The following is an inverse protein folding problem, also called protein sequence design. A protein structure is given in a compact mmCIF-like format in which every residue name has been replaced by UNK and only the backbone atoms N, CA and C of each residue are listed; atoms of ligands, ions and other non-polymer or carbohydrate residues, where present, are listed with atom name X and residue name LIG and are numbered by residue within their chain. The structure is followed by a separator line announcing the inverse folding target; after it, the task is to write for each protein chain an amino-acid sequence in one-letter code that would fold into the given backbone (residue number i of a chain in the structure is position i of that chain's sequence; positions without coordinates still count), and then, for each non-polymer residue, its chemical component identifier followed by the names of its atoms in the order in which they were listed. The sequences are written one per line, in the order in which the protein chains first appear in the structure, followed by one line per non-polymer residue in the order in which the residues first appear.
data_IF_682324365952
#
_entry.id   IF_682324365952
#
_cell.length_a   1.000
_cell.length_b   1.000
_cell.length_c   1.000
_cell.angle_alpha   90.00
_cell.angle_beta   90.00
_cell.angle_gamma   90.00
#
_symmetry.space_group_name_H-M   'P 1'
#
loop_
_entity.id
_entity.type
_entity.pdbx_description
1 polymer ?
#
# COMPACT_ATOMS: atom_id res chain seq x y z
N UNK A 1 3.90 5.19 -30.65
CA UNK A 1 2.82 5.08 -29.04
C UNK A 1 3.26 5.63 -28.07
N UNK A 2 2.33 6.54 -27.32
CA UNK A 2 2.03 7.93 -26.92
C UNK A 2 3.01 7.61 -25.60
N UNK A 3 4.11 8.47 -24.92
CA UNK A 3 4.72 8.17 -23.80
C UNK A 3 4.17 8.78 -22.47
N UNK A 4 4.04 8.06 -21.19
CA UNK A 4 3.27 9.05 -20.16
C UNK A 4 4.49 8.49 -18.90
N UNK A 5 4.45 9.63 -18.49
CA UNK A 5 5.39 10.06 -17.16
C UNK A 5 4.21 10.21 -15.76
N UNK A 6 4.24 9.26 -15.04
CA UNK A 6 3.73 8.73 -13.75
C UNK A 6 3.97 8.71 -12.64
N UNK A 7 4.19 10.11 -12.04
CA UNK A 7 4.58 10.26 -10.23
C UNK A 7 3.75 10.05 -9.54
N UNK A 8 4.48 9.17 -8.76
CA UNK A 8 4.07 8.62 -7.11
C UNK A 8 5.60 7.68 -6.34
N UNK A 9 6.33 8.86 -5.79
CA UNK A 9 7.12 8.50 -5.40
C UNK A 9 7.32 7.73 -3.83
N UNK A 10 6.12 8.19 -2.95
CA UNK A 10 5.97 7.45 -1.61
C UNK A 10 4.22 7.30 -1.79
N UNK A 11 3.80 7.13 -0.20
CA UNK A 11 4.15 6.02 0.56
C UNK A 11 4.01 4.28 -0.35
N UNK A 12 4.20 3.04 -0.24
CA UNK A 12 4.22 1.85 -0.48
C UNK A 12 2.31 2.01 -0.91
N UNK A 13 1.97 1.74 0.38
CA UNK A 13 0.38 1.47 -0.27
C UNK A 13 0.07 2.83 -0.90
N UNK A 14 -0.16 4.27 -1.26
CA UNK A 14 -0.06 4.74 -1.96
C UNK A 14 0.33 4.62 -3.34
N UNK A 15 1.78 3.83 -3.75
CA UNK A 15 1.78 3.42 -5.05
C UNK A 15 1.14 2.26 -5.50
N UNK A 16 0.84 1.02 -5.12
CA UNK A 16 -0.27 0.52 -5.19
C UNK A 16 -1.65 0.71 -5.61
N UNK A 17 -2.16 1.65 -4.93
CA UNK A 17 -3.14 2.46 -5.29
C UNK A 17 -3.31 2.98 -6.14
N UNK A 18 -2.06 3.42 -7.15
CA UNK A 18 -2.22 3.64 -8.58
C UNK A 18 -1.55 2.67 -9.50
N UNK A 19 -1.42 1.58 -8.95
CA UNK A 19 -1.53 0.26 -10.03
C UNK A 19 -2.47 0.60 -11.08
N UNK A 20 -3.75 0.52 -10.53
CA UNK A 20 -5.03 0.58 -11.97
C UNK A 20 -4.90 1.37 -12.59
N UNK A 21 -4.32 2.70 -12.59
CA UNK A 21 -4.27 4.09 -13.07
C UNK A 21 -3.77 3.26 -14.12
N UNK A 22 -1.83 2.74 -14.16
CA UNK A 22 -0.91 2.55 -14.55
C UNK A 22 -1.35 1.12 -15.63
N UNK A 23 -2.27 -0.02 -15.21
CA UNK A 23 -2.90 -1.01 -15.94
C UNK A 23 -3.71 0.18 -17.20
N UNK A 24 -4.91 1.36 -16.78
CA UNK A 24 -5.68 2.08 -17.52
C UNK A 24 -4.89 2.41 -18.99
N UNK A 25 -3.90 3.44 -18.25
CA UNK A 25 -3.20 4.14 -18.80
C UNK A 25 -2.18 2.67 -20.00
N UNK A 26 -1.78 1.78 -20.22
CA UNK A 26 -1.52 0.61 -20.50
C UNK A 26 -2.31 0.04 -21.70
N UNK A 27 -3.78 -0.45 -20.86
CA UNK A 27 -4.80 -0.52 -22.09
C UNK A 27 -5.22 0.20 -22.71
N UNK A 28 -5.11 1.59 -22.78
CA UNK A 28 -5.20 2.94 -23.70
C UNK A 28 -4.01 3.07 -24.43
N UNK A 29 -2.89 1.76 -24.71
CA UNK A 29 -1.90 2.04 -25.73
C UNK A 29 -0.58 3.29 -24.98
N UNK A 30 -0.79 3.95 -24.02
CA UNK A 30 0.49 4.57 -23.42
C UNK A 30 2.02 3.68 -23.23
N UNK A 31 2.49 4.05 -22.96
CA UNK A 31 3.61 3.87 -22.69
C UNK A 31 4.13 4.21 -21.43
N UNK A 32 4.20 4.10 -20.20
CA UNK A 32 4.10 4.28 -18.68
C UNK A 32 5.32 3.73 -18.38
N UNK A 33 5.65 5.21 -18.12
CA UNK A 33 7.22 4.94 -17.29
C UNK A 33 6.87 5.60 -15.92
N UNK A 34 7.66 5.28 -15.09
CA UNK A 34 7.07 5.29 -13.37
C UNK A 34 7.78 5.92 -12.23
N UNK A 35 7.75 7.41 -11.76
CA UNK A 35 9.26 7.94 -11.11
C UNK A 35 8.64 7.42 -10.01
N UNK A 36 9.56 6.72 -9.30
CA UNK A 36 9.24 5.83 -7.53
C UNK A 36 10.56 6.17 -6.94
N UNK A 37 10.04 6.07 -5.54
CA UNK A 37 10.97 5.98 -4.66
C UNK A 37 11.20 4.98 -4.02
N UNK A 38 12.58 4.53 -3.23
CA UNK A 38 12.71 2.96 -2.78
C UNK A 38 11.87 1.98 -2.34
N UNK A 39 10.85 2.33 -1.22
CA UNK A 39 10.03 1.91 -0.62
C UNK A 39 8.83 1.62 -1.81
N UNK A 40 8.77 1.53 -2.97
CA UNK A 40 7.42 1.72 -4.32
C UNK A 40 8.13 0.73 -5.27
N UNK A 41 9.77 0.64 -5.29
CA UNK A 41 10.37 0.14 -6.41
C UNK A 41 10.28 -1.10 -7.13
N UNK A 42 9.79 -1.76 -5.80
CA UNK A 42 9.67 -3.52 -6.15
C UNK A 42 8.10 -4.10 -6.16
N UNK A 43 7.23 -2.88 -6.06
CA UNK A 43 5.94 -3.08 -6.56
C UNK A 43 5.79 -3.06 -8.19
N UNK A 44 6.53 -1.77 -8.71
CA UNK A 44 6.72 -1.35 -9.75
C UNK A 44 7.60 -1.68 -10.71
N UNK A 45 8.76 -2.20 -10.44
CA UNK A 45 10.09 -2.78 -11.07
C UNK A 45 9.35 -3.61 -11.67
N UNK A 46 9.32 -4.04 -13.19
CA UNK A 46 8.71 -5.46 -13.90
C UNK A 46 7.32 -5.56 -13.53
N UNK A 47 6.37 -4.99 -13.20
CA UNK A 47 5.12 -4.94 -13.19
C UNK A 47 4.66 -4.36 -14.44
N UNK A 48 3.77 -5.73 -14.87
CA UNK A 48 3.38 -5.80 -16.41
C UNK A 48 2.41 -4.57 -16.98
N UNK A 49 1.86 -3.51 -15.55
CA UNK A 49 1.26 -2.21 -16.42
C UNK A 49 2.73 -1.23 -16.90
N UNK A 50 3.75 -1.31 -16.63
CA UNK A 50 4.99 -0.51 -16.77
C UNK A 50 5.92 -0.87 -17.10
N UNK A 51 6.24 0.11 -18.53
CA UNK A 51 7.39 0.00 -19.58
C UNK A 51 9.08 0.18 -19.03
N UNK A 52 8.51 1.80 -18.10
CA UNK A 52 10.09 1.54 -17.60
C UNK A 52 9.98 2.08 -16.03
N UNK A 53 10.95 2.18 -15.13
CA UNK A 53 11.26 2.58 -14.38
C UNK A 53 12.05 3.73 -14.07
N UNK A 54 11.61 4.53 -13.21
CA UNK A 54 12.43 5.44 -12.47
C UNK A 54 12.78 5.74 -11.20
N UNK A 55 13.84 5.35 -10.68
CA UNK A 55 14.42 5.78 -8.88
C UNK A 55 14.57 7.11 -8.92
N UNK A 56 13.88 7.38 -7.78
CA UNK A 56 14.54 8.32 -7.50
C UNK A 56 14.78 8.29 -5.75
N UNK A 57 16.07 8.10 -5.28
CA UNK A 57 17.14 8.05 -3.97
C UNK A 57 16.59 8.95 -2.81
N UNK A 58 14.93 8.61 -2.42
CA UNK A 58 14.45 9.93 -1.66
C UNK A 58 15.25 9.71 -0.01
N UNK A 59 15.16 8.21 0.59
CA UNK A 59 15.60 7.77 1.69
C UNK A 59 17.43 8.03 1.57
N UNK A 60 18.22 7.97 0.69
CA UNK A 60 19.71 7.95 1.03
C UNK A 60 19.13 9.91 0.74
N UNK A 61 18.83 10.36 -0.03
CA UNK A 61 18.96 11.87 0.11
C UNK A 61 18.55 12.43 1.46
N UNK A 62 17.52 12.08 2.18
CA UNK A 62 17.29 12.31 3.56
C UNK A 62 17.93 11.71 4.56
N UNK A 63 18.60 10.64 4.50
CA UNK A 63 19.63 10.47 5.32
C UNK A 63 21.24 11.17 5.04
N UNK A 64 21.50 11.96 3.73
CA UNK A 64 22.87 11.95 3.50
C UNK A 64 23.08 13.87 3.62
N UNK A 65 21.50 14.25 3.35
CA UNK A 65 21.26 15.77 3.10
C UNK A 65 21.84 16.21 2.30
N UNK A 66 21.75 17.28 2.22
CA UNK A 66 22.13 18.19 0.71
C UNK A 66 23.93 18.05 0.42
N UNK A 67 24.30 17.22 -0.38
CA UNK A 67 25.63 16.67 -0.71
C UNK A 67 25.63 17.35 -2.61
N UNK A 68 27.35 17.65 -2.98
CA UNK A 68 27.32 17.74 -4.10
C UNK A 68 26.85 16.35 -4.85
N UNK A 69 27.32 15.23 -4.73
CA UNK A 69 26.77 13.84 -5.01
C UNK A 69 25.20 13.75 -5.21
N UNK A 70 24.43 14.32 -4.29
CA UNK A 70 22.93 14.03 -4.50
C UNK A 70 22.11 15.20 -5.34
N UNK A 71 22.88 16.68 -5.21
CA UNK A 71 22.70 17.43 -6.58
C UNK A 71 23.07 17.21 -7.54
N UNK A 72 23.87 16.40 -8.03
CA UNK A 72 24.55 15.95 -9.34
C UNK A 72 23.60 14.75 -10.11
N UNK A 73 23.07 13.52 -8.54
CA UNK A 73 21.68 12.40 -9.08
C UNK A 73 20.49 13.16 -9.17
N UNK A 74 20.29 14.13 -8.61
CA UNK A 74 18.68 15.09 -8.92
C UNK A 74 18.89 15.74 -10.19
N UNK A 75 20.07 16.38 -11.13
CA UNK A 75 19.91 16.76 -12.54
C UNK A 75 20.22 15.37 -13.28
N UNK A 76 21.04 14.58 -12.92
CA UNK A 76 20.91 13.63 -13.69
C UNK A 76 19.12 12.78 -14.27
N UNK A 77 18.50 12.62 -12.90
CA UNK A 77 17.46 12.16 -12.97
C UNK A 77 16.46 12.79 -14.07
N UNK A 78 16.54 14.23 -13.84
CA UNK A 78 16.30 15.22 -14.60
C UNK A 78 15.89 15.33 -15.76
N UNK A 79 17.64 15.29 -16.24
CA UNK A 79 18.23 14.97 -17.83
C UNK A 79 17.73 14.02 -18.40
N UNK A 80 17.28 12.43 -17.45
CA UNK A 80 16.95 11.10 -18.00
C UNK A 80 15.47 11.85 -17.86
N UNK A 81 14.71 12.00 -17.54
CA UNK A 81 13.47 12.56 -17.54
C UNK A 81 13.43 13.10 -18.99
N UNK A 82 13.69 14.25 -19.27
CA UNK A 82 14.12 15.13 -20.40
C UNK A 82 14.36 14.22 -21.62
N UNK A 83 15.16 13.74 -21.75
CA UNK A 83 15.57 12.74 -23.05
C UNK A 83 14.50 11.48 -23.13
N UNK A 84 13.27 11.54 -22.79
CA UNK A 84 12.24 10.32 -22.76
C UNK A 84 11.32 11.40 -23.88
N UNK A 85 11.26 12.19 -23.55
CA UNK A 85 10.25 12.80 -24.32
C UNK A 85 8.63 12.85 -24.10
N UNK A 86 8.23 12.86 -22.71
CA UNK A 86 7.48 12.37 -22.36
C UNK A 86 6.25 13.66 -23.31
N UNK A 87 5.10 12.95 -23.47
CA UNK A 87 3.69 13.67 -24.33
C UNK A 87 2.57 14.36 -22.90
N UNK A 88 2.69 12.80 -22.03
CA UNK A 88 2.13 13.49 -20.81
C UNK A 88 2.76 13.07 -19.66
N UNK A 89 2.55 14.19 -18.31
CA UNK A 89 3.02 13.66 -17.40
C UNK A 89 2.36 13.92 -16.09
N UNK A 90 2.27 12.97 -14.76
CA UNK A 90 0.69 13.07 -14.37
C UNK A 90 1.22 12.93 -13.06
N UNK A 91 1.07 14.07 -11.79
CA UNK A 91 1.44 13.86 -10.36
C UNK A 91 0.49 13.49 -9.90
N UNK A 92 0.12 12.25 -8.68
CA UNK A 92 -0.42 11.51 -8.28
C UNK A 92 -0.10 11.90 -6.56
N UNK A 93 0.91 12.08 -6.43
CA UNK A 93 1.02 12.44 -5.52
C UNK A 93 1.11 13.32 -4.56
N UNK A 94 0.55 15.19 -5.09
CA UNK A 94 0.31 16.68 -4.77
C UNK A 94 1.33 17.28 -3.56
N UNK A 95 2.65 16.54 -3.48
CA UNK A 95 3.29 17.36 -2.93
C UNK A 95 4.74 18.27 -3.36
N UNK A 96 5.29 19.23 -2.72
CA UNK A 96 6.05 19.89 -3.40
C UNK A 96 7.29 19.14 -4.01
N UNK A 97 7.85 17.91 -3.38
CA UNK A 97 8.46 16.67 -3.95
C UNK A 97 8.71 16.37 -5.26
N UNK A 98 7.24 16.12 -5.46
CA UNK A 98 6.82 15.69 -6.78
C UNK A 98 6.19 16.31 -7.55
N UNK A 99 6.14 18.03 -7.55
CA UNK A 99 5.89 18.90 -7.87
C UNK A 99 6.79 19.34 -8.44
N UNK A 100 7.93 19.47 -8.34
CA UNK A 100 9.57 19.56 -8.93
C UNK A 100 10.15 18.99 -10.36
N UNK A 101 9.75 17.61 -10.24
CA UNK A 101 9.77 16.35 -11.05
C UNK A 101 8.49 16.44 -12.55
N UNK A 102 7.61 17.11 -11.77
CA UNK A 102 6.46 17.03 -12.53
C UNK A 102 6.52 18.58 -13.57
N UNK A 103 6.99 19.79 -13.28
CA UNK A 103 7.19 20.77 -13.55
C UNK A 103 8.60 20.87 -14.51
N UNK A 104 9.58 20.44 -14.27
CA UNK A 104 10.84 19.91 -15.22
C UNK A 104 11.24 19.11 -15.68
N UNK A 105 10.33 17.87 -15.71
CA UNK A 105 10.01 16.30 -16.44
C UNK A 105 10.27 16.58 -18.18
N UNK A 106 9.79 18.12 -18.81
CA UNK A 106 10.34 18.24 -20.28
C UNK A 106 8.69 17.71 -20.98
N UNK A 107 7.56 17.19 -20.58
CA UNK A 107 6.61 17.23 -20.78
C UNK A 107 5.77 17.77 -21.70
N UNK A 108 5.40 17.64 -22.63
CA UNK A 108 4.39 18.50 -23.29
C UNK A 108 2.99 18.72 -22.98
N UNK A 109 2.72 18.02 -22.09
CA UNK A 109 1.46 17.88 -21.23
C UNK A 109 1.82 18.21 -19.96
N UNK A 110 1.21 18.96 -18.53
CA UNK A 110 1.57 17.93 -17.20
C UNK A 110 0.25 18.16 -16.75
N UNK A 111 -0.01 17.39 -15.76
CA UNK A 111 -1.51 17.11 -15.66
C UNK A 111 -1.46 17.10 -13.96
N UNK A 112 -1.76 17.71 -13.25
CA UNK A 112 -2.45 17.86 -11.69
C UNK A 112 -3.55 17.98 -11.31
N UNK A 113 -3.72 18.00 -9.72
CA UNK A 113 -5.39 18.55 -9.17
C UNK A 113 -4.72 20.02 -8.86
N UNK A 114 -6.42 20.91 -9.27
CA UNK A 114 -6.19 22.32 -8.62
C UNK A 114 -5.84 22.25 -7.35
N UNK A 115 -5.65 21.33 -6.54
CA UNK A 115 -5.62 21.07 -4.77
C UNK A 115 -4.54 20.26 -4.05
N UNK A 116 -3.48 20.83 -3.94
CA UNK A 116 -2.71 19.78 -3.04
C UNK A 116 -2.19 20.31 -2.10
N UNK A 117 -0.90 19.57 -1.36
CA UNK A 117 -0.15 20.31 -0.42
C UNK A 117 0.73 21.06 -0.82
N UNK A 118 1.32 21.86 0.10
CA UNK A 118 2.91 22.92 -0.33
C UNK A 118 2.84 23.17 -1.77
N UNK A 119 1.71 24.01 -1.98
CA UNK A 119 1.65 24.42 -3.41
C UNK A 119 2.10 23.64 -4.38
N UNK A 120 1.85 22.25 -4.46
CA UNK A 120 1.92 21.52 -5.35
C UNK A 120 1.27 21.82 -6.93
N UNK A 121 0.14 21.74 -6.44
CA UNK A 121 -0.74 22.22 -7.92
C UNK A 121 -0.11 23.12 -8.81
N UNK A 122 0.98 23.97 -8.57
CA UNK A 122 1.72 24.54 -9.64
C UNK A 122 2.81 24.11 -10.13
N UNK A 123 2.73 22.98 -10.45
CA UNK A 123 3.76 22.30 -11.31
C UNK A 123 3.12 22.10 -12.14
N UNK A 124 1.61 21.39 -12.27
CA UNK A 124 1.00 21.38 -13.86
C UNK A 124 0.76 22.15 -14.47
N UNK A 125 0.86 22.40 -15.92
CA UNK A 125 -0.08 23.10 -16.80
C UNK A 125 -1.87 23.44 -16.59
N UNK A 126 -1.85 21.82 -17.01
CA UNK A 126 -3.06 21.42 -16.66
C UNK A 126 -3.75 21.29 -15.50
N UNK A 127 -4.71 21.55 -14.81
CA UNK A 127 -5.28 21.43 -13.81
C UNK A 127 -6.90 20.46 -13.11
N UNK A 128 -6.62 19.56 -12.94
CA UNK A 128 -8.20 18.60 -13.12
C UNK A 128 -8.77 18.65 -11.44
N UNK A 129 -10.05 18.97 -11.62
CA UNK A 129 -10.66 19.51 -9.92
C UNK A 129 -10.50 18.46 -9.36
N UNK A 130 -9.79 18.32 -8.04
CA UNK A 130 -9.91 17.01 -7.02
C UNK A 130 -10.95 17.09 -6.69
N UNK A 131 -11.08 15.57 -6.82
CA UNK A 131 -12.56 15.28 -6.27
C UNK A 131 -12.69 15.61 -4.54
N UNK A 132 -13.82 16.26 -4.19
CA UNK A 132 -14.00 16.55 -3.12
C UNK A 132 -14.24 15.80 -1.58
N UNK A 133 -13.48 15.10 -0.54
CA UNK A 133 -13.35 14.13 -0.27
C UNK A 133 -13.53 14.75 1.45
N UNK A 134 -14.20 15.82 1.85
CA UNK A 134 -14.67 16.52 2.95
C UNK A 134 -14.93 15.40 4.27
N UNK A 135 -15.64 14.50 3.67
CA UNK A 135 -16.58 13.93 4.63
C UNK A 135 -15.38 12.16 4.33
N UNK A 136 -14.68 12.01 4.02
CA UNK A 136 -13.73 10.71 3.77
C UNK A 136 -14.78 9.69 3.24
N UNK A 137 -15.27 9.88 1.76
CA UNK A 137 -16.00 8.94 1.43
C UNK A 137 -15.60 8.51 0.30
N UNK A 138 -14.45 9.22 -0.47
CA UNK A 138 -14.35 8.82 -1.98
C UNK A 138 -12.75 8.32 -1.37
N UNK A 139 -12.48 6.37 -2.11
CA UNK A 139 -11.44 6.06 -2.07
C UNK A 139 -10.55 6.68 -2.75
N UNK A 140 -8.61 6.20 -2.23
CA UNK A 140 -7.77 6.74 -2.79
C UNK A 140 -7.85 6.44 -4.40
N UNK A 141 -8.38 5.46 -4.70
CA UNK A 141 -8.07 4.40 -6.15
C UNK A 141 -8.79 5.21 -7.05
N UNK A 142 -10.66 5.86 -6.12
CA UNK A 142 -11.37 6.58 -7.12
C UNK A 142 -10.54 7.86 -7.62
N UNK A 143 -9.90 8.53 -6.62
CA UNK A 143 -9.38 9.88 -6.23
C UNK A 143 -8.38 9.64 -7.77
N UNK A 144 -6.91 9.04 -7.78
CA UNK A 144 -6.12 8.56 -8.51
C UNK A 144 -6.96 8.16 -10.24
N UNK A 145 -8.31 7.39 -9.96
CA UNK A 145 -8.68 7.26 -11.33
C UNK A 145 -9.63 8.59 -12.19
N UNK A 146 -9.40 9.45 -11.34
CA UNK A 146 -9.61 10.66 -11.72
C UNK A 146 -9.00 11.12 -13.16
N UNK A 147 -7.47 11.42 -13.35
CA UNK A 147 -7.05 11.92 -14.29
C UNK A 147 -6.98 10.58 -15.52
N UNK A 148 -7.41 9.46 -15.24
CA UNK A 148 -7.48 8.68 -16.34
C UNK A 148 -9.18 9.11 -17.15
N UNK A 149 -10.52 9.15 -16.34
CA UNK A 149 -11.57 10.35 -16.50
C UNK A 149 -11.32 11.54 -17.27
N UNK A 150 -10.88 12.27 -16.62
CA UNK A 150 -9.91 13.49 -17.72
C UNK A 150 -9.99 13.37 -18.92
N UNK A 151 -8.34 12.02 -18.38
CA UNK A 151 -7.86 11.82 -20.13
C UNK A 151 -9.18 10.99 -21.18
N UNK A 152 -10.08 11.20 -21.06
CA UNK A 152 -11.09 9.91 -21.66
C UNK A 152 -10.74 8.99 -21.93
N UNK A 153 -10.44 7.70 -20.84
CA UNK A 153 -9.89 6.35 -21.50
C UNK A 153 -10.86 5.77 -21.32
N UNK A 154 -10.70 4.45 -21.76
CA UNK A 154 -11.52 3.68 -21.56
C UNK A 154 -11.04 2.85 -19.78
N UNK A 155 -12.27 1.24 -19.58
CA UNK A 155 -11.55 0.53 -18.76
C UNK A 155 -11.35 1.80 -17.20
N UNK A 156 -12.10 2.79 -17.39
CA UNK A 156 -11.85 3.79 -15.74
C UNK A 156 -12.55 3.26 -14.48
N UNK A 157 -13.53 2.42 -14.96
CA UNK A 157 -14.55 1.55 -13.96
C UNK A 157 -14.01 0.14 -13.28
N UNK A 158 -13.04 -0.09 -14.04
CA UNK A 158 -12.03 -1.33 -13.85
C UNK A 158 -11.04 -1.23 -12.83
N UNK A 159 -11.26 -1.78 -11.89
CA UNK A 159 -10.29 -1.57 -10.90
C UNK A 159 -9.05 -3.05 -10.54
N UNK A 160 -8.20 -2.75 -11.25
CA UNK A 160 -7.02 -4.33 -11.47
C UNK A 160 -5.88 -3.66 -10.75
N UNK A 161 -5.49 -4.98 -10.11
CA UNK A 161 -3.99 -4.71 -9.76
C UNK A 161 -3.29 -5.87 -10.56
N UNK A 162 -2.15 -5.22 -10.56
CA UNK A 162 -1.05 -6.41 -11.59
C UNK A 162 0.16 -6.31 -10.27
N UNK A 163 1.03 -7.05 -9.83
CA UNK A 163 1.83 -6.88 -9.83
C UNK A 163 2.92 -7.47 -10.26
N UNK A 164 4.42 -7.07 -10.21
CA UNK A 164 5.84 -8.16 -10.72
C UNK A 164 5.44 -9.50 -10.58
N UNK A 165 5.77 -10.49 -11.60
CA UNK A 165 5.62 -11.97 -11.85
C UNK A 165 6.84 -12.39 -10.48
N UNK A 166 6.55 -13.34 -9.36
CA UNK A 166 7.34 -13.81 -8.98
C UNK A 166 8.10 -14.70 -9.70
N UNK A 167 9.51 -14.86 -9.71
CA UNK A 167 10.51 -15.37 -9.99
C UNK A 167 10.77 -17.04 -9.42
N UNK A 168 11.19 -18.35 -10.10
CA UNK A 168 11.01 -19.57 -9.67
C UNK A 168 12.27 -18.98 -8.27
N UNK A 169 13.61 -18.46 -8.07
CA UNK A 169 14.06 -17.77 -6.89
C UNK A 169 13.25 -17.58 -6.06
N UNK A 170 12.48 -16.91 -5.95
CA UNK A 170 12.00 -16.57 -5.10
C UNK A 170 10.53 -17.34 -4.57
N UNK A 171 9.75 -18.31 -5.19
CA UNK A 171 9.56 -19.19 -4.77
C UNK A 171 9.86 -20.21 -4.08
N UNK A 172 11.34 -20.91 -4.61
CA UNK A 172 11.66 -21.56 -3.43
C UNK A 172 12.44 -21.05 -2.66
N UNK A 173 13.08 -19.96 -2.27
CA UNK A 173 13.27 -19.12 -1.46
C UNK A 173 11.96 -19.22 -0.30
N UNK A 174 10.98 -18.95 -0.72
CA UNK A 174 9.30 -18.73 0.25
C UNK A 174 9.42 -20.24 0.37
N UNK A 175 9.01 -20.81 -0.45
CA UNK A 175 9.01 -22.78 0.15
C UNK A 175 10.12 -23.13 1.60
N UNK A 176 11.21 -22.74 1.05
CA UNK A 176 12.37 -22.65 2.17
C UNK A 176 11.73 -21.73 3.41
N UNK A 177 11.24 -20.91 3.68
CA UNK A 177 10.82 -19.81 4.77
C UNK A 177 9.62 -20.45 5.28
N UNK A 178 8.96 -21.25 4.29
CA UNK A 178 7.99 -21.43 4.67
C UNK A 178 7.74 -23.66 5.16
N UNK A 179 8.90 -23.99 5.22
CA UNK A 179 9.10 -25.45 5.53
C UNK A 179 8.33 -26.38 6.07
N UNK A 180 8.45 -25.44 7.41
CA UNK A 180 7.58 -25.99 8.82
C UNK A 180 6.24 -25.87 8.94
N UNK A 181 5.34 -25.15 8.01
CA UNK A 181 4.31 -24.27 7.61
C UNK A 181 3.12 -26.12 8.00
N UNK A 182 2.53 -25.89 8.38
CA UNK A 182 1.76 -27.04 8.65
C UNK A 182 0.46 -26.68 7.69
N UNK A 183 0.39 -27.52 6.03
CA UNK A 183 0.08 -27.39 5.08
C UNK A 183 -1.69 -28.17 5.20
N UNK A 184 -1.98 -28.79 6.46
CA UNK A 184 -3.05 -29.42 6.63
C UNK A 184 -4.84 -28.09 6.79
N UNK A 185 -3.77 -27.14 7.45
CA UNK A 185 -4.47 -25.88 8.05
C UNK A 185 -4.32 -24.93 7.25
N UNK A 186 -5.54 -23.60 6.98
CA UNK A 186 -5.69 -22.37 6.20
C UNK A 186 -4.33 -21.66 6.45
N UNK A 187 -3.26 -20.74 5.59
CA UNK A 187 -2.52 -20.26 6.06
C UNK A 187 -2.65 -18.91 6.57
N UNK A 188 -2.56 -18.18 7.60
CA UNK A 188 -3.10 -16.81 8.04
C UNK A 188 -1.70 -15.90 8.55
N UNK A 189 -1.70 -15.27 7.68
CA UNK A 189 -0.55 -14.09 7.72
C UNK A 189 -0.80 -12.89 8.51
N UNK A 190 -0.21 -12.58 9.94
CA UNK A 190 -0.38 -11.66 10.25
C UNK A 190 0.73 -10.56 10.43
N UNK A 191 0.41 -9.49 9.99
CA UNK A 191 1.76 -8.21 10.04
C UNK A 191 1.01 -6.87 10.71
N UNK A 192 1.45 -7.13 12.49
CA UNK A 192 0.74 -6.36 12.81
C UNK A 192 1.69 -5.07 12.95
N UNK A 193 2.54 -4.67 12.94
CA UNK A 193 3.47 -3.41 13.00
C UNK A 193 2.43 -1.96 11.65
N UNK A 194 2.96 -1.08 11.70
CA UNK A 194 3.09 0.00 11.09
C UNK A 194 3.60 1.12 11.35
N UNK A 195 3.69 2.03 10.35
CA UNK A 195 4.79 3.01 10.25
C UNK A 195 4.43 4.46 11.48
N UNK A 196 2.91 4.94 11.62
CA UNK A 196 2.22 5.54 12.64
C UNK A 196 1.97 4.84 14.04
N UNK A 197 2.10 5.65 14.93
CA UNK A 197 1.83 4.85 16.25
C UNK A 197 0.50 4.93 16.51
N UNK A 198 -0.60 6.04 16.11
CA UNK A 198 -2.17 6.20 16.34
C UNK A 198 -2.66 5.41 15.11
N UNK A 199 -1.64 4.22 14.08
CA UNK A 199 -2.48 2.89 13.65
C UNK A 199 -1.52 1.80 13.58
N UNK A 200 -0.69 1.35 14.69
CA UNK A 200 -0.99 0.67 15.69
C UNK A 200 -2.31 0.22 16.16
N UNK A 201 -2.72 -1.39 15.86
CA UNK A 201 -4.02 -1.72 16.79
C UNK A 201 -3.27 -2.27 18.76
N UNK A 202 -4.23 -2.21 19.59
CA UNK A 202 -3.23 -2.91 21.10
C UNK A 202 -2.78 -4.15 20.77
N UNK A 203 -1.48 -4.36 20.95
CA UNK A 203 -0.49 -6.10 21.19
C UNK A 203 -1.32 -6.58 21.53
N UNK A 204 -2.12 -6.39 23.22
CA UNK A 204 -3.12 -7.52 24.20
C UNK A 204 -4.36 -7.91 22.96
N UNK A 205 -4.80 -7.14 22.41
CA UNK A 205 -5.87 -7.38 21.25
C UNK A 205 -5.27 -8.47 20.19
N UNK A 206 -4.14 -8.13 20.00
CA UNK A 206 -3.44 -9.03 19.24
C UNK A 206 -3.74 -10.22 19.47
N UNK A 207 -2.62 -10.18 20.33
CA UNK A 207 -2.64 -11.44 21.52
C UNK A 207 -4.07 -12.24 21.84
N UNK A 208 -4.77 -11.94 22.21
CA UNK A 208 -6.40 -12.37 22.30
C UNK A 208 -6.41 -13.08 20.65
N UNK A 209 -6.36 -12.45 19.58
CA UNK A 209 -6.87 -13.06 18.68
C UNK A 209 -6.05 -14.02 17.92
N UNK A 210 -4.88 -13.97 18.31
CA UNK A 210 -4.03 -14.83 18.05
C UNK A 210 -4.08 -16.71 18.74
N UNK A 211 -4.44 -15.78 20.38
CA UNK A 211 -4.67 -17.57 20.86
C UNK A 211 -5.96 -18.36 20.46
N UNK A 212 -6.62 -17.40 20.06
CA UNK A 212 -8.48 -17.67 19.54
C UNK A 212 -8.27 -18.56 18.31
N UNK A 213 -7.27 -18.05 17.31
CA UNK A 213 -7.19 -18.97 16.48
C UNK A 213 -6.24 -19.78 15.64
N UNK A 214 -5.18 -19.92 16.81
CA UNK A 214 -3.73 -20.87 16.67
C UNK A 214 -4.29 -22.06 16.25
N UNK A 215 -5.15 -22.77 16.51
CA UNK A 215 -5.35 -24.10 16.77
C UNK A 215 -6.26 -24.14 15.22
N UNK A 216 -6.70 -23.46 14.42
CA UNK A 216 -7.76 -23.53 13.40
C UNK A 216 -6.94 -22.64 12.17
N UNK A 217 -5.33 -22.62 12.19
CA UNK A 217 -5.15 -22.32 11.04
C UNK A 217 -3.51 -21.94 11.65
N UNK A 218 -2.58 -22.47 10.18
CA UNK A 218 -1.56 -22.34 10.43
C UNK A 218 -0.58 -20.72 10.64
N UNK A 219 0.05 -19.98 11.55
CA UNK A 219 -0.10 -18.59 11.67
C UNK A 219 1.32 -18.38 11.42
N UNK A 220 1.69 -17.54 10.29
CA UNK A 220 2.61 -16.57 9.77
C UNK A 220 3.02 -15.27 10.08
N UNK A 221 3.97 -14.78 10.49
CA UNK A 221 4.17 -13.48 11.21
C UNK A 221 4.99 -12.46 10.05
N UNK A 222 4.63 -11.44 9.57
CA UNK A 222 5.52 -10.51 8.51
C UNK A 222 5.88 -9.23 9.40
N UNK A 223 7.11 -8.58 9.17
CA UNK A 223 7.26 -7.42 9.98
C UNK A 223 8.86 -6.92 9.28
N UNK A 224 9.44 -5.98 9.75
CA UNK A 224 10.31 -5.73 10.03
C UNK A 224 11.57 -6.18 10.87
N UNK A 225 12.98 -5.94 10.98
CA UNK A 225 13.91 -6.67 12.23
C UNK A 225 13.01 -6.35 13.27
N UNK A 226 13.01 -5.10 13.45
CA UNK A 226 12.55 -4.02 14.45
C UNK A 226 10.87 -4.59 15.32
N UNK A 227 10.10 -5.17 14.45
CA UNK A 227 9.46 -5.97 14.91
C UNK A 227 9.19 -7.12 15.59
N UNK A 228 10.42 -7.87 15.69
CA UNK A 228 10.70 -9.18 16.46
C UNK A 228 9.83 -9.45 17.70
N UNK A 229 10.25 -8.45 18.80
CA UNK A 229 9.74 -8.24 19.76
C UNK A 229 8.20 -8.53 19.91
N UNK A 230 7.24 -7.34 19.21
CA UNK A 230 6.05 -7.23 19.13
C UNK A 230 5.50 -8.73 18.65
N UNK A 231 6.27 -9.35 17.38
CA UNK A 231 5.54 -10.51 16.86
C UNK A 231 5.93 -11.44 18.29
N UNK A 232 6.87 -11.87 18.93
CA UNK A 232 7.33 -12.41 19.70
C UNK A 232 6.35 -12.88 20.74
N UNK A 233 6.07 -11.01 21.19
CA UNK A 233 4.96 -10.93 22.29
C UNK A 233 3.30 -11.65 21.88
N UNK A 234 3.35 -11.20 20.85
CA UNK A 234 2.03 -11.75 20.00
C UNK A 234 1.65 -13.24 19.33
N UNK A 235 2.72 -13.61 19.35
CA UNK A 235 2.11 -15.21 18.96
C UNK A 235 2.53 -16.11 19.23
N UNK A 236 3.06 -15.96 20.66
CA UNK A 236 3.00 -17.48 21.80
C UNK A 236 4.28 -18.36 21.14
N UNK A 237 3.79 -19.66 21.13
CA UNK A 237 4.27 -20.71 20.28
C UNK A 237 4.00 -21.21 18.79
N UNK A 238 4.02 -21.80 18.36
CA UNK A 238 3.86 -22.78 17.35
C UNK A 238 3.70 -21.95 16.50
N UNK A 239 4.58 -20.97 15.67
CA UNK A 239 4.44 -19.68 14.25
C UNK A 239 5.46 -19.85 13.50
N UNK A 240 5.12 -18.88 12.42
CA UNK A 240 6.57 -18.59 11.42
C UNK A 240 6.55 -17.11 11.88
N UNK A 241 8.12 -16.75 12.27
CA UNK A 241 8.59 -15.56 12.48
C UNK A 241 9.50 -15.44 11.21
N UNK A 242 8.75 -14.45 10.15
CA UNK A 242 9.39 -13.71 9.00
C UNK A 242 9.84 -12.28 9.74
N UNK A 243 9.71 -11.93 10.68
CA UNK A 243 10.28 -10.75 10.72
C UNK A 243 11.93 -10.40 9.89
N UNK A 244 11.77 -9.33 9.71
CA UNK A 244 13.24 -9.31 9.01
C UNK A 244 14.02 -10.18 8.01
N UNK A 245 12.92 -11.30 7.07
CA UNK A 245 13.61 -12.18 6.76
C UNK A 245 12.78 -11.85 5.35
N UNK A 246 12.31 -11.10 4.92
CA UNK A 246 11.77 -10.62 3.60
C UNK A 246 11.53 -9.44 3.04
N UNK A 247 11.45 -9.24 1.69
CA UNK A 247 11.23 -8.33 0.94
C UNK A 247 9.90 -8.16 0.34
N UNK A 248 9.43 -7.15 -0.12
CA UNK A 248 8.36 -7.21 -1.31
C UNK A 248 7.83 -8.03 -1.83
N UNK A 249 8.83 -8.50 -2.60
CA UNK A 249 8.64 -9.44 -3.82
C UNK A 249 8.25 -10.85 -2.98
N UNK A 250 9.33 -11.35 -2.31
CA UNK A 250 8.96 -12.24 -0.93
C UNK A 250 7.13 -12.27 -0.46
N UNK A 251 6.90 -10.75 -0.05
CA UNK A 251 5.56 -10.46 0.78
C UNK A 251 4.53 -10.86 -0.74
N UNK A 252 5.14 -10.55 -1.75
CA UNK A 252 4.04 -11.20 -3.03
C UNK A 252 3.47 -12.27 -3.02
N UNK A 253 4.44 -13.08 -3.25
CA UNK A 253 4.44 -14.61 -3.46
C UNK A 253 3.80 -15.30 -1.76
N UNK A 254 4.53 -14.98 -0.56
CA UNK A 254 3.57 -15.24 0.62
C UNK A 254 2.01 -15.01 0.61
N UNK A 255 1.54 -13.29 0.29
CA UNK A 255 0.61 -13.24 0.67
C UNK A 255 -0.56 -13.76 -0.69
N UNK A 256 -0.06 -14.23 -1.78
CA UNK A 256 -0.66 -14.71 -2.71
C UNK A 256 -1.11 -16.80 -2.48
N UNK A 257 0.03 -16.77 -1.47
CA UNK A 257 -0.63 -18.02 -0.78
C UNK A 257 -1.23 -18.32 0.38
N UNK A 258 -1.55 -16.99 1.04
CA UNK A 258 -2.15 -17.31 2.23
C UNK A 258 -3.88 -17.04 2.17
N UNK A 259 -4.44 -17.94 2.79
CA UNK A 259 -6.29 -17.70 3.00
C UNK A 259 -6.50 -16.07 3.50
N UNK A 260 -5.71 -15.64 3.98
CA UNK A 260 -6.31 -14.68 5.08
C UNK A 260 -5.06 -14.03 5.11
N UNK A 261 -5.27 -12.63 5.13
CA UNK A 261 -4.03 -11.84 5.61
C UNK A 261 -4.75 -10.22 6.78
N UNK A 262 -4.00 -10.39 7.98
CA UNK A 262 -4.49 -9.36 8.42
C UNK A 262 -3.59 -8.50 9.38
N UNK A 263 -3.62 -7.22 8.92
CA UNK A 263 -3.04 -6.08 9.37
C UNK A 263 -3.72 -5.02 9.82
N UNK A 264 -3.04 -3.99 10.39
CA UNK A 264 -3.72 -2.52 10.65
C UNK A 264 -3.47 -2.03 9.06
N UNK A 265 -3.95 -0.49 9.44
CA UNK A 265 -3.74 0.29 7.86
C UNK A 265 -2.44 0.23 7.40
N UNK A 266 -1.84 -0.10 6.61
CA UNK A 266 -0.20 -0.20 6.40
C UNK A 266 0.02 -0.80 4.59
N UNK A 267 1.32 -0.55 4.82
CA UNK A 267 1.62 -1.42 3.27
C UNK A 267 1.40 -2.59 2.77
N UNK A 268 1.31 -3.31 4.08
CA UNK A 268 1.32 -5.17 4.27
C UNK A 268 -0.25 -5.18 3.38
N UNK A 269 -1.22 -4.53 4.18
CA UNK A 269 -2.82 -4.57 4.04
C UNK A 269 -3.18 -4.75 2.31
N UNK A 270 -2.36 -3.32 1.93
CA UNK A 270 -2.78 -2.65 0.87
C UNK A 270 -1.98 -4.11 -0.40
N UNK A 271 -0.77 -4.36 -0.19
CA UNK A 271 -0.01 -5.58 -0.72
C UNK A 271 -0.83 -6.73 -1.19
N UNK A 272 -1.16 -7.33 0.36
CA UNK A 272 -1.92 -8.45 0.52
C UNK A 272 -3.12 -8.30 -0.55
N UNK A 273 -4.06 -7.19 -0.70
CA UNK A 273 -5.45 -6.96 -0.97
C UNK A 273 -5.11 -6.81 -3.25
N UNK A 274 -3.63 -6.31 -3.15
CA UNK A 274 -3.39 -6.25 -4.65
C UNK A 274 -2.84 -7.41 -5.10
N UNK A 275 -2.40 -8.63 -4.55
CA UNK A 275 -2.30 -10.02 -4.60
C UNK A 275 -3.80 -10.21 -5.16
N UNK A 276 -5.09 -10.17 -4.75
CA UNK A 276 -6.61 -10.48 -5.11
C UNK A 276 -6.17 -11.92 -4.88
N UNK A 277 -5.41 -12.79 -4.08
CA UNK A 277 -5.47 -13.70 -3.78
C UNK A 277 -6.32 -14.11 -2.53
N UNK A 278 -5.83 -13.59 -1.20
CA UNK A 278 -5.96 -14.11 0.28
C UNK A 278 -7.69 -12.73 0.67
N UNK A 279 -8.27 -13.36 1.38
CA UNK A 279 -9.13 -12.21 2.21
C UNK A 279 -8.38 -11.19 2.83
N UNK A 280 -8.86 -10.22 3.48
CA UNK A 280 -7.66 -9.21 3.96
C UNK A 280 -8.53 -8.62 5.31
N UNK A 281 -8.10 -8.40 6.05
CA UNK A 281 -8.60 -7.74 7.05
C UNK A 281 -7.67 -6.52 7.43
N UNK A 282 -8.17 -5.20 7.47
CA UNK A 282 -7.69 -4.13 8.00
C UNK A 282 -8.08 -3.34 8.68
N UNK A 283 -7.26 -3.50 10.14
CA UNK A 283 -8.03 -2.58 11.12
C UNK A 283 -7.01 -1.10 10.95
N UNK A 284 -8.28 0.07 11.35
CA UNK A 284 -8.45 0.92 11.25
C UNK A 284 -8.44 1.71 12.81
N UNK A 285 -7.32 2.45 13.44
CA UNK A 285 -7.22 3.60 14.42
C UNK A 285 -8.08 4.67 14.48
N UNK A 286 -6.65 5.26 13.52
CA UNK A 286 -7.02 6.86 13.47
C UNK A 286 -7.48 7.30 11.91
N UNK A 287 -7.16 6.53 10.96
CA UNK A 287 -7.08 6.98 9.48
C UNK A 287 -8.41 5.91 8.88
N UNK A 288 -9.22 6.85 7.69
CA UNK A 288 -10.46 6.68 7.48
C UNK A 288 -10.61 5.39 6.60
N UNK A 289 -11.43 4.32 6.82
CA UNK A 289 -11.56 2.98 6.77
C UNK A 289 -12.00 3.08 4.73
N UNK A 290 -12.45 4.28 4.72
CA UNK A 290 -13.65 4.20 3.44
C UNK A 290 -12.27 4.66 2.17
N UNK A 291 -11.52 5.44 2.60
CA UNK A 291 -10.35 5.87 1.92
C UNK A 291 -9.45 5.13 1.46
N UNK A 292 -8.62 4.32 2.80
CA UNK A 292 -7.90 3.66 2.68
C UNK A 292 -8.02 1.55 3.11
N UNK A 293 -8.83 1.97 3.04
CA UNK A 293 -9.52 0.21 3.10
C UNK A 293 -9.31 -0.74 2.07
N UNK A 294 -8.84 -2.14 2.30
CA UNK A 294 -9.11 -3.17 0.78
C UNK A 294 -10.10 -2.99 0.06
N UNK A 295 -9.89 -2.52 -1.50
CA UNK A 295 -10.64 -1.84 -2.22
C UNK A 295 -11.69 -3.22 -2.89
N UNK A 296 -12.80 -3.10 -3.10
CA UNK A 296 -13.59 -4.52 -3.61
C UNK A 296 -14.56 -4.92 -2.96
N UNK A 297 -14.62 -5.80 -3.21
CA UNK A 297 -15.59 -6.92 -2.23
C UNK A 297 -15.76 -7.30 -1.03
N UNK A 298 -17.23 -6.83 -0.12
CA UNK A 298 -16.94 -6.69 0.94
C UNK A 298 -16.94 -8.15 1.71
N UNK A 299 -17.30 -8.92 1.09
CA UNK A 299 -17.10 -10.83 1.67
C UNK A 299 -15.82 -10.77 1.63
N UNK A 300 -14.89 -10.37 1.37
CA UNK A 300 -13.41 -10.94 1.34
C UNK A 300 -12.70 -10.11 1.55
N UNK A 301 -13.25 -8.54 1.58
CA UNK A 301 -11.85 -7.69 2.21
C UNK A 301 -12.68 -6.67 3.29
N UNK A 302 -11.87 -6.45 4.19
CA UNK A 302 -12.62 -6.03 5.59
C UNK A 302 -12.17 -4.54 5.76
N UNK A 303 -12.32 -3.75 6.27
CA UNK A 303 -11.71 -2.56 6.37
C UNK A 303 -12.35 -2.01 7.90
N UNK A 304 -11.59 -2.42 8.64
CA UNK A 304 -12.85 -2.44 10.20
C UNK A 304 -12.01 -1.30 10.88
N UNK A 305 -13.22 -0.45 11.69
CA UNK A 305 -12.78 0.52 13.11
C UNK A 305 -13.79 0.65 14.11
N UNK A 306 -13.56 1.27 15.38
CA UNK A 306 -13.72 1.31 16.81
C UNK A 306 -15.23 1.77 16.23
N UNK A 307 -15.71 2.92 15.46
CA UNK A 307 -16.94 3.23 15.51
C UNK A 307 -16.67 4.60 16.65
N UNK A 308 -15.37 5.19 16.87
CA UNK A 308 -15.69 6.13 18.13
C UNK A 308 -15.45 7.11 17.48
N UNK A 309 -16.59 8.20 18.63
CA UNK A 309 -16.82 9.79 17.70
C UNK A 309 -15.56 10.46 17.34
N UNK A 310 -14.49 10.28 17.59
CA UNK A 310 -13.11 11.05 16.94
C UNK A 310 -13.01 10.66 15.58
N UNK A 311 -13.14 9.16 15.97
CA UNK A 311 -12.51 8.40 13.92
C UNK A 311 -13.58 9.25 13.05
N UNK A 312 -12.92 8.92 11.61
CA UNK A 312 -11.69 9.11 11.70
C UNK A 312 -11.03 10.44 11.66
N UNK A 313 -9.84 11.11 12.54
CA UNK A 313 -8.84 12.27 13.04
C UNK A 313 -8.49 12.20 12.08
N UNK A 314 -7.69 11.21 11.47
CA UNK A 314 -6.22 11.29 10.30
C UNK A 314 -5.41 12.18 10.80
N UNK A 315 -4.78 12.11 12.25
CA UNK A 315 -3.78 13.28 12.52
C UNK A 315 -2.75 11.82 13.20
N UNK A 316 -1.40 12.27 13.14
CA UNK A 316 -0.45 11.57 13.66
C UNK A 316 -0.01 11.63 15.21
N UNK A 317 -0.61 12.56 15.81
CA UNK A 317 -0.85 12.97 17.32
C UNK A 317 -2.03 12.87 17.81
N UNK A 318 -2.63 12.51 18.65
CA UNK A 318 -3.96 12.49 19.24
C UNK A 318 -4.35 13.59 19.26
N UNK A 319 -5.66 14.32 19.15
CA UNK A 319 -5.50 15.57 19.46
C UNK A 319 -6.77 15.53 20.75
N UNK A 320 -6.57 14.90 21.59
CA UNK A 320 -7.62 14.93 22.52
C UNK A 320 -6.84 14.18 23.88
N UNK A 321 -7.04 14.41 24.80
CA UNK A 321 -6.56 14.27 26.35
C UNK A 321 -7.37 13.36 26.83
N UNK A 322 -7.12 13.40 28.38
CA UNK A 322 -7.89 12.51 29.51
C UNK A 322 -7.94 11.00 28.49
N UNK A 323 -9.26 10.51 29.12
CA UNK A 323 -9.66 9.26 29.16
C UNK A 323 -9.90 9.53 27.24
N UNK A 324 -9.91 10.49 26.65
CA UNK A 324 -10.50 9.98 25.20
C UNK A 324 -9.00 9.44 24.74
N UNK A 325 -7.99 10.33 25.07
CA UNK A 325 -6.06 9.76 24.59
C UNK A 325 -6.01 8.92 23.93
N UNK A 326 -5.75 8.80 22.64
CA UNK A 326 -5.15 7.41 22.09
C UNK A 326 -6.17 6.04 22.01
N UNK A 327 -7.26 6.39 22.91
CA UNK A 327 -8.74 5.27 22.77
C UNK A 327 -8.86 4.46 21.57
N UNK A 328 -8.69 5.28 20.52
CA UNK A 328 -8.56 3.91 19.15
C UNK A 328 -7.90 3.03 19.03
N UNK A 329 -6.13 3.14 19.57
CA UNK A 329 -5.75 1.83 19.21
C UNK A 329 -5.94 0.66 19.84
N UNK A 330 -7.08 0.83 20.99
CA UNK A 330 -7.85 -0.36 22.14
C UNK A 330 -9.01 -0.92 20.74
N UNK A 331 -9.79 -0.44 19.91
CA UNK A 331 -10.93 -0.57 19.28
C UNK A 331 -10.42 -0.78 17.70
N UNK A 332 -11.23 -1.28 17.11
CA UNK A 332 -12.04 -2.71 17.44
C UNK A 332 -11.58 -3.89 18.58
N UNK A 333 -13.04 -3.98 18.79
CA UNK A 333 -12.56 -5.06 20.15
C UNK A 333 -12.06 -6.50 19.43
N UNK A 334 -10.68 -7.25 19.78
CA UNK A 334 -10.40 -8.58 19.65
C UNK A 334 -11.94 -9.75 18.77
N UNK A 335 -12.95 -9.71 19.51
CA UNK A 335 -13.88 -10.59 19.25
C UNK A 335 -14.79 -10.11 17.93
N UNK A 336 -14.77 -8.87 17.62
CA UNK A 336 -14.98 -8.32 15.99
C UNK A 336 -14.31 -8.70 14.74
N UNK A 337 -13.20 -9.03 15.12
CA UNK A 337 -11.80 -9.52 14.50
C UNK A 337 -11.99 -11.35 14.13
N UNK A 338 -12.36 -11.39 15.04
CA UNK A 338 -12.19 -13.40 15.51
C UNK A 338 -13.38 -13.87 14.68
N UNK A 339 -14.54 -13.36 14.75
CA UNK A 339 -15.82 -13.20 13.97
C UNK A 339 -15.30 -13.19 12.70
N UNK A 340 -15.01 -12.57 11.75
CA UNK A 340 -14.70 -12.39 10.52
C UNK A 340 -13.71 -13.33 10.03
N UNK A 341 -12.68 -13.68 11.09
CA UNK A 341 -11.56 -14.89 11.06
C UNK A 341 -11.87 -16.33 10.91
N UNK A 342 -13.24 -15.96 11.87
CA UNK A 342 -13.97 -17.53 11.82
C UNK A 342 -15.03 -18.08 10.60
N UNK A 343 -15.16 -16.86 9.95
CA UNK A 343 -15.87 -16.99 8.94
C UNK A 343 -15.34 -17.35 7.32
N UNK A 344 -14.29 -17.00 7.33
CA UNK A 344 -13.36 -16.60 6.80
C UNK A 344 -12.55 -18.38 6.21
N UNK A 345 -12.10 -18.67 7.54
CA UNK A 345 -11.83 -19.90 7.38
C UNK A 345 -12.93 -20.96 7.63
N UNK A 346 -14.13 -21.07 7.77
CA UNK A 346 -15.40 -22.04 7.03
C UNK A 346 -15.72 -21.68 5.89
N UNK A 347 -15.54 -20.56 5.04
CA UNK A 347 -15.80 -20.37 3.93
C UNK A 347 -14.57 -21.04 3.23
N UNK A 348 -13.88 -21.42 3.32
CA UNK A 348 -11.81 -21.63 2.67
C UNK A 348 -12.23 -23.08 3.01
N UNK A 349 -12.68 -23.62 3.87
CA UNK A 349 -12.79 -25.35 3.78
C UNK A 349 -14.16 -25.74 2.81
N UNK A 350 -15.13 -25.00 2.37
CA UNK A 350 -15.87 -25.57 1.97
C UNK A 350 -15.48 -25.30 0.74
N UNK A 351 -14.58 -24.75 -0.09
CA UNK A 351 -13.96 -24.24 -1.38
C UNK A 351 -13.13 -25.46 -2.04
N UNK A 352 -12.60 -26.24 -1.22
CA UNK A 352 -11.47 -27.54 -1.38
C UNK A 352 -12.33 -28.86 -1.58
#
# INVERSE_FOLDING_TARGET
MKKILLIRLSSLGDVIFNIPLANVLKKNGFEVTWLVGEKGIDVVKDNPAVGKCILVPLQKWKKEGITLGNIKEFFSILKQLRNEHFDIAIDTQMMFKSMIWLKFCGAKRTICFDKGKEFSYLGGKEKIKKPSNKKYTIHAITQHMAYAKYLKLEGTDEIKFTLPLTSDEIKHKVDTLLENLDKSKPMVVISPATTWRLKHWNKDNWRVVVETIKDKCSLVFTGTESDKDLISYIGGDNFINLAGKTNIKDLIEIFSRATLVIAPDSGSAHLARATEKPAVISIFCCTPPKVYGPFGDDKKYFAINGKLKCQPCHTRKCPLDGEGFEQCINFPKPEKIINIVNNVLQNAKHSV
#
